data_IF_873186249041
#
_entry.id   IF_873186249041
#
_cell.length_a   1.000
_cell.length_b   1.000
_cell.length_c   1.000
_cell.angle_alpha   90.00
_cell.angle_beta   90.00
_cell.angle_gamma   90.00
#
_symmetry.space_group_name_H-M   'P 1'
#
loop_
_entity.id
_entity.type
_entity.pdbx_description
1 polymer ?
#
# COMPACT_ATOMS: atom_id res chain seq x y z
N UNK A 1 -3.27 -28.74 -6.88
CA UNK A 1 -4.02 -27.97 -7.65
C UNK A 1 -5.79 -27.91 -7.61
N UNK A 2 -6.30 -29.12 -6.99
CA UNK A 2 -7.51 -28.85 -7.46
C UNK A 2 -7.82 -28.13 -5.93
N UNK A 3 -7.67 -27.86 -4.72
CA UNK A 3 -8.09 -27.60 -3.62
C UNK A 3 -8.19 -25.96 -3.40
N UNK A 4 -7.35 -25.19 -4.34
CA UNK A 4 -7.22 -24.18 -4.34
C UNK A 4 -8.45 -23.54 -5.04
N UNK A 5 -8.94 -24.10 -5.99
CA UNK A 5 -10.09 -23.77 -6.94
C UNK A 5 -11.27 -23.78 -6.09
N UNK A 6 -11.75 -24.79 -5.29
CA UNK A 6 -12.76 -24.39 -4.48
C UNK A 6 -12.61 -23.72 -3.22
N UNK A 7 -11.83 -23.06 -2.64
CA UNK A 7 -11.98 -21.95 -2.24
C UNK A 7 -11.98 -20.32 -2.67
N UNK A 8 -11.37 -20.31 -4.02
CA UNK A 8 -11.96 -19.48 -5.14
C UNK A 8 -13.48 -19.05 -5.11
N UNK A 9 -13.95 -20.23 -5.51
CA UNK A 9 -15.23 -20.26 -5.96
C UNK A 9 -16.04 -20.02 -4.78
N UNK A 10 -15.96 -20.54 -3.58
CA UNK A 10 -16.77 -20.24 -2.48
C UNK A 10 -16.45 -18.84 -2.12
N UNK A 11 -15.41 -18.09 -2.51
CA UNK A 11 -15.64 -16.59 -2.03
C UNK A 11 -16.59 -15.82 -3.33
N UNK A 12 -16.29 -16.68 -4.44
CA UNK A 12 -17.16 -16.00 -5.36
C UNK A 12 -18.65 -16.21 -5.08
N UNK A 13 -19.32 -17.54 -4.96
CA UNK A 13 -20.44 -17.63 -4.09
C UNK A 13 -21.16 -16.98 -3.34
N UNK A 14 -20.41 -16.24 -2.22
CA UNK A 14 -20.47 -15.74 -1.03
C UNK A 14 -21.12 -14.16 -1.45
N UNK A 15 -19.57 -13.33 -2.30
CA UNK A 15 -20.27 -12.41 -2.82
C UNK A 15 -21.45 -11.88 -3.56
N UNK A 16 -21.86 -13.20 -4.64
CA UNK A 16 -23.02 -13.39 -5.26
C UNK A 16 -24.26 -13.03 -4.52
N UNK A 17 -24.35 -13.77 -3.28
CA UNK A 17 -25.73 -13.87 -2.90
C UNK A 17 -25.33 -12.36 -1.64
N UNK A 18 -24.61 -11.43 -1.63
CA UNK A 18 -25.03 -10.55 -0.80
C UNK A 18 -25.38 -9.10 -1.73
N UNK A 19 -24.81 -9.65 -3.15
CA UNK A 19 -25.35 -8.60 -4.73
C UNK A 19 -26.51 -8.83 -4.58
N UNK A 20 -27.09 -10.67 -4.37
CA UNK A 20 -28.81 -10.48 -5.01
C UNK A 20 -29.80 -9.56 -3.94
N UNK A 21 -29.15 -9.47 -2.19
CA UNK A 21 -30.19 -9.33 -1.16
C UNK A 21 -30.36 -8.23 -1.12
N UNK A 22 -29.91 -7.15 -2.33
CA UNK A 22 -30.07 -5.74 -1.89
C UNK A 22 -30.91 -4.55 -3.10
N UNK A 23 -31.74 -6.04 -3.45
CA UNK A 23 -32.44 -5.45 -4.84
C UNK A 23 -33.97 -5.17 -4.45
N UNK A 24 -34.53 -5.40 -3.62
CA UNK A 24 -36.09 -4.90 -3.07
C UNK A 24 -36.33 -3.88 -1.94
N UNK A 25 -36.15 -3.09 -2.51
CA UNK A 25 -36.74 -1.97 -1.46
C UNK A 25 -37.34 -0.52 -2.47
N UNK A 26 -38.64 -0.94 -2.75
CA UNK A 26 -39.51 0.38 -3.72
C UNK A 26 -39.59 1.17 -2.72
N UNK A 27 -40.16 2.57 -2.59
CA UNK A 27 -40.40 3.31 -1.49
C UNK A 27 -42.07 3.14 -2.07
N UNK A 28 -43.04 3.24 -1.40
CA UNK A 28 -44.54 3.29 -1.58
C UNK A 28 -45.10 4.33 -0.81
N UNK A 29 -45.73 5.09 -0.48
CA UNK A 29 -46.18 6.17 0.29
C UNK A 29 -47.59 6.19 0.60
N UNK A 30 -47.95 6.72 1.87
CA UNK A 30 -49.66 6.75 2.59
C UNK A 30 -48.98 6.75 3.55
N UNK A 31 -49.57 6.97 4.79
CA UNK A 31 -50.25 8.04 5.80
C UNK A 31 -51.54 6.69 6.40
N UNK A 32 -51.61 6.51 7.44
CA UNK A 32 -52.59 6.86 8.67
C UNK A 32 -51.74 6.57 10.24
N UNK A 33 -52.31 7.36 10.63
CA UNK A 33 -52.24 7.64 12.28
C UNK A 33 -53.17 6.79 12.77
N UNK A 34 -53.11 5.75 13.59
CA UNK A 34 -53.86 5.40 14.71
C UNK A 34 -52.75 4.91 15.81
N UNK A 35 -53.14 5.34 17.22
CA UNK A 35 -52.52 4.91 18.42
C UNK A 35 -53.37 3.73 18.85
N UNK A 36 -52.49 2.56 19.21
CA UNK A 36 -53.29 1.82 20.11
C UNK A 36 -51.27 1.16 20.95
N UNK A 37 -51.59 2.07 22.34
CA UNK A 37 -50.69 0.73 23.44
C UNK A 37 -50.46 -0.35 23.12
N UNK A 38 -49.31 -1.00 22.73
CA UNK A 38 -49.06 -2.53 23.38
C UNK A 38 -47.59 -3.06 23.29
N UNK A 39 -47.51 -3.06 24.72
CA UNK A 39 -46.23 -3.86 25.22
C UNK A 39 -45.39 -4.48 23.97
N UNK A 40 -44.22 -3.94 23.09
CA UNK A 40 -43.35 -4.47 22.69
C UNK A 40 -42.38 -5.04 23.94
N UNK A 41 -42.38 -6.42 23.73
CA UNK A 41 -41.21 -7.06 24.56
C UNK A 41 -40.41 -7.25 23.29
N UNK A 42 -39.24 -6.48 23.66
CA UNK A 42 -37.98 -6.44 22.99
C UNK A 42 -37.30 -7.86 22.76
N UNK A 43 -37.42 -8.64 22.28
CA UNK A 43 -36.94 -9.88 21.71
C UNK A 43 -36.01 -9.78 20.96
N UNK A 44 -34.46 -9.13 22.05
CA UNK A 44 -33.08 -9.17 21.59
C UNK A 44 -32.82 -10.94 21.14
N UNK A 45 -33.29 -10.53 19.38
CA UNK A 45 -31.94 -11.90 18.63
C UNK A 45 -31.01 -11.35 18.33
N UNK A 46 -29.68 -12.49 19.22
CA UNK A 46 -28.79 -12.50 18.90
C UNK A 46 -28.45 -12.41 17.64
N UNK A 47 -27.80 -11.60 17.40
CA UNK A 47 -26.89 -11.28 15.78
C UNK A 47 -26.16 -12.04 15.75
N UNK A 48 -25.87 -13.21 14.78
CA UNK A 48 -24.76 -13.87 14.20
C UNK A 48 -23.83 -12.80 14.14
N UNK A 49 -22.75 -13.52 14.03
CA UNK A 49 -21.48 -12.56 14.21
C UNK A 49 -21.30 -12.32 12.89
N UNK A 50 -21.84 -12.84 11.83
CA UNK A 50 -21.32 -12.38 9.98
C UNK A 50 -22.71 -11.33 9.92
N UNK A 51 -23.83 -11.07 10.60
CA UNK A 51 -24.56 -10.09 10.74
C UNK A 51 -24.13 -8.87 11.63
N UNK A 52 -23.68 -8.88 12.02
CA UNK A 52 -22.37 -8.03 13.16
C UNK A 52 -21.92 -7.41 12.46
N UNK A 53 -21.10 -8.30 11.77
CA UNK A 53 -20.03 -7.69 10.51
C UNK A 53 -20.78 -6.89 9.55
N UNK A 54 -21.86 -7.85 9.21
CA UNK A 54 -22.62 -6.68 7.94
C UNK A 54 -23.04 -5.55 8.26
N UNK A 55 -23.70 -5.30 9.34
CA UNK A 55 -24.50 -4.25 10.02
C UNK A 55 -23.40 -3.13 10.16
N UNK A 56 -21.97 -3.50 11.12
CA UNK A 56 -20.99 -2.98 10.99
C UNK A 56 -20.64 -1.95 9.54
N UNK A 57 -20.55 -3.04 8.40
CA UNK A 57 -20.23 -2.24 6.98
C UNK A 57 -21.60 -1.39 6.75
N UNK A 58 -22.52 -1.67 6.71
CA UNK A 58 -24.08 -0.91 6.18
C UNK A 58 -23.69 0.48 7.18
N UNK A 59 -23.50 0.67 7.99
CA UNK A 59 -23.34 2.05 9.49
C UNK A 59 -22.28 2.78 9.22
N UNK A 60 -21.34 1.90 8.46
CA UNK A 60 -19.49 3.29 8.47
C UNK A 60 -19.81 3.73 7.11
N UNK A 61 -20.87 3.96 6.28
CA UNK A 61 -21.17 4.59 5.18
C UNK A 61 -22.14 5.82 5.93
N UNK A 62 -22.54 5.69 6.83
CA UNK A 62 -23.38 7.21 7.64
C UNK A 62 -22.39 7.90 8.06
N UNK A 63 -22.22 9.26 7.66
CA UNK A 63 -22.17 10.35 8.17
C UNK A 63 -22.14 10.81 9.38
N UNK A 64 -21.01 10.06 10.49
CA UNK A 64 -21.09 10.51 11.66
C UNK A 64 -21.32 12.06 12.15
N UNK A 65 -21.75 12.57 13.17
CA UNK A 65 -21.52 14.21 13.67
C UNK A 65 -19.83 13.86 14.20
N UNK A 66 -19.04 15.07 13.75
CA UNK A 66 -17.98 15.39 14.18
C UNK A 66 -17.45 14.41 15.24
N UNK A 67 -16.98 13.71 15.34
CA UNK A 67 -16.53 13.53 17.07
C UNK A 67 -14.94 14.26 16.98
N UNK A 68 -14.53 14.72 18.74
CA UNK A 68 -13.26 14.77 18.30
C UNK A 68 -12.22 13.97 18.30
N UNK A 69 -12.54 12.27 18.26
CA UNK A 69 -11.49 11.21 17.68
C UNK A 69 -12.55 10.09 17.41
N UNK A 70 -12.37 9.99 16.30
CA UNK A 70 -13.20 8.78 15.33
C UNK A 70 -12.20 7.70 15.14
N UNK A 71 -12.33 6.56 15.92
CA UNK A 71 -11.66 5.48 15.10
C UNK A 71 -12.56 3.96 14.61
N UNK A 72 -11.98 3.89 13.37
CA UNK A 72 -12.44 2.75 12.22
C UNK A 72 -11.10 1.92 12.61
N UNK A 73 -11.64 0.18 11.90
CA UNK A 73 -11.07 -0.55 11.72
C UNK A 73 -11.23 -1.36 10.43
N UNK A 74 -10.45 -1.48 10.06
CA UNK A 74 -10.62 -2.45 8.68
C UNK A 74 -9.42 -2.91 8.22
N UNK A 75 -9.71 -4.37 8.08
CA UNK A 75 -9.04 -5.78 7.87
C UNK A 75 -9.64 -6.98 7.25
N UNK A 76 -9.12 -8.04 6.53
CA UNK A 76 -9.40 -9.20 5.89
C UNK A 76 -8.28 -9.79 5.51
N UNK A 77 -8.55 -10.84 4.82
CA UNK A 77 -7.41 -11.50 4.42
C UNK A 77 -6.75 -10.93 2.68
N UNK A 78 -5.44 -11.15 2.82
CA UNK A 78 -5.18 -10.28 1.61
C UNK A 78 -4.04 -11.79 0.84
N UNK A 79 -4.05 -11.74 -0.52
CA UNK A 79 -2.95 -12.70 -1.15
C UNK A 79 -1.92 -12.02 -1.94
N UNK A 80 -0.57 -12.07 -2.08
CA UNK A 80 0.31 -11.87 -3.16
C UNK A 80 1.59 -12.90 -3.47
N UNK A 81 2.08 -12.91 -4.53
CA UNK A 81 2.96 -14.13 -4.50
C UNK A 81 3.71 -13.75 -3.47
N UNK A 82 4.38 -12.74 -2.84
CA UNK A 82 5.44 -12.73 -2.17
C UNK A 82 4.70 -13.56 -0.26
N UNK A 83 3.80 -12.86 -0.29
CA UNK A 83 3.44 -13.23 1.04
C UNK A 83 2.20 -14.40 1.44
N UNK A 84 2.17 -15.06 0.05
CA UNK A 84 0.99 -15.74 0.20
C UNK A 84 -0.50 -15.43 0.78
N UNK A 85 -1.41 -16.28 1.57
CA UNK A 85 -2.52 -15.97 1.76
C UNK A 85 -1.97 -15.68 3.51
N UNK A 86 -2.25 -14.28 3.53
CA UNK A 86 -2.19 -13.06 4.84
C UNK A 86 -3.73 -12.83 5.75
N UNK A 87 -3.64 -12.82 6.72
CA UNK A 87 -4.80 -11.24 7.34
C UNK A 87 -4.09 -10.49 8.19
N UNK A 88 -4.69 -9.14 7.52
CA UNK A 88 -4.26 -7.87 7.86
C UNK A 88 -5.09 -6.98 9.14
N UNK A 89 -4.87 -6.32 9.77
CA UNK A 89 -5.63 -5.66 10.37
C UNK A 89 -5.20 -4.27 10.63
N UNK A 90 -6.21 -3.20 9.95
CA UNK A 90 -5.78 -1.18 10.35
C UNK A 90 -6.91 -1.11 11.29
N UNK A 91 -6.27 -0.12 12.56
CA UNK A 91 -7.07 0.64 13.34
C UNK A 91 -6.40 2.20 12.91
N UNK A 92 -7.99 2.81 12.24
CA UNK A 92 -6.97 4.03 12.43
C UNK A 92 -8.48 5.08 12.87
N UNK A 93 -7.28 5.62 13.70
CA UNK A 93 -8.22 7.13 14.19
C UNK A 93 -7.91 8.50 13.88
N UNK A 94 -8.89 9.40 13.42
CA UNK A 94 -9.04 10.59 12.91
C UNK A 94 -9.23 11.80 13.65
N UNK A 95 -8.62 12.39 13.84
CA UNK A 95 -8.75 13.95 15.21
C UNK A 95 -8.68 15.07 14.80
N UNK A 96 -9.06 15.75 15.03
CA UNK A 96 -8.50 17.50 15.11
C UNK A 96 -8.09 18.17 15.71
N UNK A 97 -7.37 18.91 15.44
CA UNK A 97 -6.51 19.71 16.17
C UNK A 97 -7.10 21.03 16.74
N UNK A 98 -7.88 21.19 15.56
CA UNK A 98 -9.09 22.35 16.35
C UNK A 98 -10.37 22.27 16.09
N UNK A 99 -11.03 22.41 16.64
CA UNK A 99 -12.62 22.19 16.83
C UNK A 99 -13.56 23.62 15.59
N UNK A 100 -12.75 24.39 16.14
CA UNK A 100 -13.45 26.17 15.50
C UNK A 100 -13.76 25.94 13.77
N UNK A 101 -12.31 25.31 13.44
CA UNK A 101 -11.90 25.10 11.79
C UNK A 101 -12.54 23.89 11.54
N UNK A 102 -13.92 24.17 10.69
CA UNK A 102 -14.93 22.96 10.11
C UNK A 102 -14.06 22.30 8.71
N UNK A 103 -13.59 23.60 8.23
CA UNK A 103 -12.33 23.20 6.96
C UNK A 103 -11.53 22.54 6.90
N UNK A 104 -10.77 22.28 8.17
CA UNK A 104 -9.60 21.64 8.02
C UNK A 104 -9.71 20.04 8.30
N UNK A 105 -8.34 19.64 7.62
CA UNK A 105 -8.39 18.00 6.90
C UNK A 105 -8.12 17.56 8.40
N UNK A 106 -8.83 16.63 9.32
CA UNK A 106 -8.61 15.87 10.05
C UNK A 106 -7.14 15.61 10.48
N UNK A 107 -6.16 15.31 11.50
CA UNK A 107 -5.47 14.16 11.65
C UNK A 107 -5.42 13.40 11.61
N UNK A 108 -4.54 11.95 11.04
CA UNK A 108 -4.82 10.57 11.56
C UNK A 108 -3.73 9.62 11.93
N UNK A 109 -3.97 8.67 12.52
CA UNK A 109 -3.05 7.95 13.68
C UNK A 109 -3.44 6.43 13.11
N UNK A 110 -2.43 5.82 12.49
CA UNK A 110 -3.16 4.53 12.03
C UNK A 110 -2.06 3.21 12.66
N UNK A 111 -2.22 2.21 13.56
CA UNK A 111 -2.05 0.77 13.74
C UNK A 111 -2.08 -0.07 12.83
N UNK A 112 -1.28 -0.88 12.45
CA UNK A 112 -1.47 -1.80 11.37
C UNK A 112 -0.73 -3.29 11.53
N UNK A 113 -1.51 -4.19 11.87
CA UNK A 113 -0.91 -5.76 11.88
C UNK A 113 -0.92 -6.86 10.95
N UNK A 114 -0.20 -7.21 10.20
CA UNK A 114 -0.76 -8.23 9.07
C UNK A 114 0.61 -9.43 9.76
N UNK A 115 -0.20 -10.64 9.32
CA UNK A 115 0.52 -12.06 9.49
C UNK A 115 -0.03 -12.79 8.29
N UNK A 116 1.17 -13.90 7.69
CA UNK A 116 0.98 -14.83 6.70
C UNK A 116 1.33 -16.36 7.18
N UNK A 117 0.65 -17.29 6.09
CA UNK A 117 1.10 -18.05 6.25
C UNK A 117 2.17 -18.99 6.02
N UNK A 118 3.45 -17.69 5.47
CA UNK A 118 4.54 -18.34 5.03
C UNK A 118 5.39 -18.09 6.31
N UNK A 119 4.96 -17.35 7.34
CA UNK A 119 5.59 -16.63 8.55
C UNK A 119 6.41 -15.36 8.34
N UNK A 120 5.02 -14.86 7.34
CA UNK A 120 5.61 -13.41 7.31
C UNK A 120 4.72 -13.11 8.53
N UNK A 121 5.86 -11.89 8.72
CA UNK A 121 4.56 -10.61 10.25
C UNK A 121 4.71 -9.02 9.84
N UNK A 122 3.96 -8.51 10.33
CA UNK A 122 4.34 -7.19 10.11
C UNK A 122 3.40 -5.89 11.04
N UNK A 123 4.36 -5.18 11.32
CA UNK A 123 3.52 -4.77 12.61
C UNK A 123 3.84 -2.93 12.77
N UNK A 124 2.91 -1.93 12.41
CA UNK A 124 3.33 -0.59 12.81
C UNK A 124 2.52 0.68 12.44
N UNK A 125 2.83 1.48 12.88
CA UNK A 125 2.13 2.61 13.58
C UNK A 125 2.59 3.77 12.16
N UNK A 126 1.55 4.37 11.43
CA UNK A 126 1.86 5.53 10.94
C UNK A 126 1.16 6.47 10.75
N UNK A 127 1.48 7.79 10.68
CA UNK A 127 0.07 8.73 10.73
C UNK A 127 0.76 10.44 10.22
N UNK A 128 -0.38 11.61 10.18
CA UNK A 128 -0.04 12.76 9.38
C UNK A 128 -0.61 13.39 10.75
N UNK A 129 0.42 14.27 11.50
CA UNK A 129 -0.23 15.00 12.67
C UNK A 129 -0.41 16.97 11.98
N UNK A 130 -1.57 17.05 11.74
CA UNK A 130 -2.15 18.67 10.93
C UNK A 130 -2.13 19.61 11.80
N UNK A 131 -1.02 20.84 11.99
CA UNK A 131 -1.48 22.07 12.57
C UNK A 131 -2.70 22.74 12.15
N UNK A 132 -2.92 23.34 12.98
CA UNK A 132 -4.01 24.52 12.85
C UNK A 132 -4.05 25.45 11.49
N UNK A 133 -4.80 25.63 10.72
CA UNK A 133 -4.54 26.06 9.19
C UNK A 133 -3.77 25.41 8.28
N UNK A 134 -3.29 24.20 8.34
CA UNK A 134 -2.55 23.53 7.37
C UNK A 134 -1.66 23.93 7.07
N UNK A 135 -0.73 24.39 7.57
CA UNK A 135 0.33 25.19 7.00
C UNK A 135 1.72 24.11 7.19
N UNK A 136 1.56 23.26 8.69
CA UNK A 136 2.32 22.68 8.93
C UNK A 136 2.02 21.27 9.19
N UNK A 137 2.83 20.06 8.90
CA UNK A 137 2.61 18.40 8.89
C UNK A 137 3.20 17.62 9.42
N UNK A 138 3.32 16.54 10.35
CA UNK A 138 4.20 16.06 10.55
C UNK A 138 3.71 14.67 10.53
N UNK A 139 4.29 14.04 9.52
CA UNK A 139 4.32 12.82 8.70
C UNK A 139 5.11 11.95 9.58
N UNK A 140 4.72 10.32 10.35
CA UNK A 140 5.84 9.61 10.85
C UNK A 140 5.17 8.15 10.81
N UNK A 141 6.35 7.18 10.52
CA UNK A 141 5.92 5.95 10.36
C UNK A 141 6.72 5.18 10.90
N UNK A 142 6.42 4.26 11.99
CA UNK A 142 7.03 3.02 12.34
C UNK A 142 6.81 1.60 11.93
N UNK A 143 8.13 0.96 11.63
CA UNK A 143 7.43 -0.70 11.42
C UNK A 143 8.17 -1.76 11.66
N UNK A 144 7.77 -2.51 12.02
CA UNK A 144 8.64 -3.66 12.20
C UNK A 144 8.49 -5.36 11.29
N UNK A 145 8.89 -5.77 10.72
CA UNK A 145 8.63 -7.14 10.19
C UNK A 145 9.47 -7.90 9.86
N UNK A 146 9.01 -9.62 9.92
CA UNK A 146 9.95 -10.27 9.56
C UNK A 146 9.45 -11.17 8.49
N UNK A 147 10.50 -11.27 7.58
CA UNK A 147 9.72 -12.04 6.41
C UNK A 147 10.88 -13.24 5.40
N UNK A 148 10.34 -14.16 6.26
CA UNK A 148 10.63 -15.46 5.22
C UNK A 148 10.64 -15.24 3.68
N UNK A 149 11.88 -14.69 3.06
CA UNK A 149 12.16 -14.56 1.70
C UNK A 149 13.11 -15.17 0.79
N UNK A 150 13.05 -15.03 -0.29
CA UNK A 150 14.11 -15.28 -1.42
C UNK A 150 15.09 -14.75 -1.38
N UNK A 151 16.24 -14.50 -1.44
CA UNK A 151 17.29 -13.52 -2.01
C UNK A 151 18.13 -14.43 -3.42
N UNK A 152 18.19 -13.36 -4.49
CA UNK A 152 18.99 -14.15 -5.72
C UNK A 152 20.51 -13.24 -6.13
N UNK A 153 20.63 -12.48 -4.61
CA UNK A 153 21.96 -11.85 -4.67
C UNK A 153 21.48 -10.03 -5.29
N UNK A 154 22.98 -9.37 -5.41
CA UNK A 154 22.44 -8.12 -6.31
C UNK A 154 23.12 -8.22 -7.58
N UNK A 155 21.72 -6.97 -8.43
CA UNK A 155 22.21 -6.48 -9.57
C UNK A 155 21.24 -7.78 -10.43
N UNK A 156 21.11 -6.86 -11.68
CA UNK A 156 19.83 -7.45 -12.54
C UNK A 156 20.05 -9.18 -13.11
N UNK A 157 21.29 -8.85 -13.23
CA UNK A 157 21.85 -10.60 -13.54
C UNK A 157 21.29 -11.89 -12.48
N UNK A 158 22.05 -11.35 -11.56
CA UNK A 158 21.28 -11.94 -10.47
C UNK A 158 20.24 -12.45 -10.05
N UNK A 159 19.01 -11.62 -10.39
CA UNK A 159 18.11 -12.11 -10.46
C UNK A 159 17.11 -12.77 -11.29
N UNK A 160 17.96 -12.72 -12.65
CA UNK A 160 17.56 -13.23 -14.06
C UNK A 160 17.70 -14.76 -14.08
N UNK A 161 18.64 -15.23 -13.35
CA UNK A 161 18.82 -16.19 -13.42
C UNK A 161 18.07 -16.99 -11.74
N UNK A 162 17.65 -18.41 -12.07
CA UNK A 162 16.72 -18.83 -10.75
C UNK A 162 17.61 -19.91 -10.05
N UNK A 163 18.63 -20.22 -10.92
CA UNK A 163 19.76 -20.99 -10.32
C UNK A 163 20.48 -20.29 -8.71
N UNK A 164 20.32 -18.78 -8.40
CA UNK A 164 20.52 -18.29 -7.72
C UNK A 164 19.75 -17.86 -6.31
N UNK A 165 18.40 -18.26 -6.51
CA UNK A 165 17.25 -18.53 -5.58
C UNK A 165 17.84 -19.39 -4.67
N UNK A 166 18.20 -18.36 -3.59
CA UNK A 166 18.35 -19.22 -1.91
C UNK A 166 17.22 -18.47 -1.02
N UNK A 167 17.12 -19.18 -0.31
CA UNK A 167 16.38 -19.12 1.43
C UNK A 167 17.00 -17.98 2.41
N UNK A 168 16.15 -17.23 3.11
CA UNK A 168 16.70 -16.20 3.74
C UNK A 168 15.64 -16.05 5.01
N UNK A 169 16.02 -15.23 5.77
CA UNK A 169 14.76 -14.59 6.77
C UNK A 169 15.11 -13.13 7.09
N UNK A 170 14.62 -12.29 6.52
CA UNK A 170 15.09 -10.99 6.91
C UNK A 170 13.86 -10.20 7.73
N UNK A 171 14.72 -9.68 8.70
CA UNK A 171 14.08 -9.10 9.37
C UNK A 171 14.26 -7.42 9.59
N UNK A 172 13.36 -6.36 9.98
CA UNK A 172 13.86 -5.32 9.51
C UNK A 172 12.49 -3.99 10.61
N UNK A 173 13.33 -3.19 11.21
CA UNK A 173 12.91 -1.79 11.29
C UNK A 173 13.24 -0.98 10.82
N UNK A 174 11.81 -0.18 10.52
CA UNK A 174 12.38 1.11 9.56
C UNK A 174 10.96 2.62 10.83
N UNK A 175 11.67 3.05 10.57
CA UNK A 175 11.20 4.90 11.39
C UNK A 175 11.63 5.41 10.62
N UNK A 176 10.85 6.55 9.66
CA UNK A 176 10.35 7.92 9.32
C UNK A 176 9.81 8.62 9.79
N UNK A 177 9.97 10.10 9.82
CA UNK A 177 9.37 11.35 10.21
C UNK A 177 10.04 12.02 8.98
N UNK A 178 9.09 13.19 8.89
CA UNK A 178 9.35 14.66 8.34
C UNK A 178 8.19 15.41 9.03
N UNK A 179 8.66 16.87 8.74
CA UNK A 179 8.27 17.60 9.54
C UNK A 179 8.22 19.05 8.18
N UNK A 180 6.59 19.04 7.84
CA UNK A 180 6.76 19.97 6.47
C UNK A 180 6.22 21.41 7.00
N UNK A 181 5.74 22.60 5.97
CA UNK A 181 6.05 23.29 6.08
C UNK A 181 5.16 23.55 4.75
N UNK A 182 4.48 24.14 4.52
CA UNK A 182 3.56 24.73 3.43
C UNK A 182 3.97 26.12 2.94
N UNK A 183 4.87 26.94 2.35
CA UNK A 183 5.40 27.63 1.67
C UNK A 183 3.95 28.10 0.42
N UNK A 184 3.47 27.72 0.05
CA UNK A 184 2.61 27.81 -1.25
C UNK A 184 1.24 26.62 -0.94
N UNK A 185 0.32 26.98 -1.45
CA UNK A 185 -0.80 25.95 -1.65
C UNK A 185 -0.54 24.24 -2.27
N UNK A 186 -0.74 23.48 -1.69
CA UNK A 186 -0.36 22.05 -2.05
C UNK A 186 1.11 21.31 -1.97
N UNK A 187 1.66 22.50 -1.81
CA UNK A 187 3.60 21.76 -1.31
C UNK A 187 3.86 22.09 -0.28
N UNK A 188 4.56 21.41 0.23
CA UNK A 188 4.76 20.69 1.82
C UNK A 188 6.67 20.37 1.44
N UNK A 189 7.23 21.18 1.91
CA UNK A 189 8.79 20.80 2.56
C UNK A 189 9.36 21.11 3.82
N UNK A 190 9.87 20.21 3.85
CA UNK A 190 11.07 20.09 5.47
C UNK A 190 11.54 19.30 5.84
N UNK A 191 12.16 19.08 6.97
CA UNK A 191 13.60 18.15 7.35
C UNK A 191 13.17 16.58 7.53
N UNK A 192 13.26 15.82 7.22
CA UNK A 192 13.11 14.18 7.59
C UNK A 192 14.58 13.68 8.12
N UNK A 193 13.50 12.39 8.62
CA UNK A 193 15.32 11.97 9.28
C UNK A 193 14.64 9.52 8.97
N UNK A 194 15.24 9.28 9.10
CA UNK A 194 14.98 8.13 8.66
C UNK A 194 16.45 6.71 9.82
N UNK A 195 15.30 5.64 9.94
CA UNK A 195 16.39 5.20 10.54
C UNK A 195 15.56 3.58 10.10
N UNK A 196 16.79 2.47 10.24
CA UNK A 196 16.86 1.30 9.29
C UNK A 196 17.67 0.40 9.62
N UNK A 197 17.00 -0.58 10.74
CA UNK A 197 17.59 -1.62 11.05
C UNK A 197 17.50 -3.06 10.11
N UNK A 198 18.34 -3.82 9.54
CA UNK A 198 17.86 -4.93 9.01
C UNK A 198 18.97 -6.01 9.03
N UNK A 199 18.67 -7.01 9.32
CA UNK A 199 19.13 -8.63 9.31
C UNK A 199 18.84 -9.31 8.80
N UNK A 200 20.05 -9.84 8.10
CA UNK A 200 19.41 -11.76 7.48
C UNK A 200 19.70 -12.48 8.61
N UNK A 201 18.67 -13.39 8.68
CA UNK A 201 18.84 -14.51 9.31
C UNK A 201 18.78 -15.96 8.20
N UNK A 202 19.09 -16.71 9.09
CA UNK A 202 19.05 -18.19 8.10
C UNK A 202 19.19 -18.40 6.63
N UNK A 203 20.25 -17.65 6.55
CA UNK A 203 20.70 -16.74 5.13
C UNK A 203 21.65 -18.80 4.66
N UNK A 204 20.78 -19.43 3.34
CA UNK A 204 21.38 -20.52 2.88
C UNK A 204 22.76 -20.47 2.27
N UNK A 205 22.83 -19.15 1.76
CA UNK A 205 23.81 -18.58 0.11
C UNK A 205 24.52 -17.30 1.34
N UNK A 206 25.55 -17.25 2.00
CA UNK A 206 26.02 -16.37 2.28
C UNK A 206 26.67 -15.20 1.34
N UNK A 207 27.50 -15.98 0.14
CA UNK A 207 28.05 -15.65 -0.79
C UNK A 207 27.65 -14.38 -1.33
N UNK A 208 26.14 -14.60 -1.37
CA UNK A 208 25.23 -13.47 -2.52
C UNK A 208 25.22 -12.28 -1.58
N UNK A 209 25.54 -12.37 -0.34
CA UNK A 209 25.95 -11.28 0.28
C UNK A 209 26.78 -10.20 -0.11
N UNK A 210 27.83 -11.01 -1.20
CA UNK A 210 29.01 -10.27 -1.44
C UNK A 210 29.91 -9.81 0.05
N UNK A 211 29.89 -10.28 0.79
CA UNK A 211 31.12 -10.29 1.73
C UNK A 211 30.34 -9.24 2.97
N UNK A 212 29.39 -9.18 2.74
CA UNK A 212 28.37 -7.55 3.15
C UNK A 212 28.05 -8.12 4.89
N UNK A 213 28.02 -7.14 5.66
CA UNK A 213 27.57 -7.30 6.85
C UNK A 213 25.88 -8.25 6.54
N UNK A 214 25.34 -9.00 7.55
CA UNK A 214 24.28 -9.76 7.94
C UNK A 214 23.22 -8.59 8.16
N UNK A 215 24.01 -7.65 9.55
CA UNK A 215 23.41 -6.84 10.06
C UNK A 215 23.62 -5.44 10.08
N UNK A 216 22.80 -4.55 9.84
CA UNK A 216 23.28 -3.22 9.64
C UNK A 216 21.86 -2.03 9.99
N UNK A 217 22.71 -1.26 10.46
CA UNK A 217 22.05 0.09 11.28
C UNK A 217 22.53 0.81 10.27
N UNK A 218 21.36 1.69 9.56
CA UNK A 218 21.57 3.15 8.96
C UNK A 218 20.72 4.41 9.60
N UNK A 219 21.29 5.36 10.27
CA UNK A 219 21.03 6.10 10.42
C UNK A 219 20.66 7.60 8.92
N UNK A 220 19.68 8.35 9.08
CA UNK A 220 19.66 9.07 7.77
C UNK A 220 19.01 10.67 8.28
N UNK A 221 19.25 11.59 7.66
CA UNK A 221 18.84 12.70 7.71
C UNK A 221 18.67 13.27 6.77
N UNK A 222 17.88 14.30 6.05
CA UNK A 222 17.93 15.04 4.91
C UNK A 222 16.24 15.89 4.98
N UNK A 223 15.69 15.76 3.99
CA UNK A 223 14.65 16.99 3.43
C UNK A 223 13.70 16.15 2.53
N UNK A 224 12.07 15.99 2.87
CA UNK A 224 11.05 15.76 1.63
C UNK A 224 10.61 17.01 1.90
N UNK A 225 9.98 16.71 0.11
CA UNK A 225 9.29 17.48 -0.99
C UNK A 225 8.04 17.13 -0.71
N UNK A 226 6.58 17.32 -0.74
CA UNK A 226 5.35 16.53 -1.24
C UNK A 226 4.60 17.86 -2.08
N UNK A 227 4.27 17.56 -3.61
CA UNK A 227 3.39 18.64 -3.72
C UNK A 227 2.13 17.42 -4.17
N UNK A 228 1.19 17.97 -3.74
CA UNK A 228 -0.67 16.92 -3.77
C UNK A 228 -1.78 17.71 -3.84
N UNK A 229 -2.04 17.43 -5.22
CA UNK A 229 -3.06 18.29 -5.84
C UNK A 229 -4.50 17.19 -6.20
N UNK A 230 -4.30 16.09 -5.32
CA UNK A 230 -5.22 14.71 -5.84
C UNK A 230 -6.38 15.09 -4.91
N UNK A 231 -7.72 14.81 -5.72
CA UNK A 231 -8.86 14.85 -5.05
C UNK A 231 -9.39 14.40 -4.03
N UNK A 232 -8.42 13.15 -3.77
CA UNK A 232 -9.10 11.82 -3.13
C UNK A 232 -7.71 11.17 -2.95
N UNK A 233 -7.67 11.06 -1.18
CA UNK A 233 -6.06 10.23 -0.89
C UNK A 233 -5.86 8.85 -1.72
N UNK A 234 -7.45 8.29 -0.97
CA UNK A 234 -7.12 6.84 -1.44
C UNK A 234 -7.91 6.15 -3.08
N UNK A 235 -8.56 6.75 -3.49
CA UNK A 235 -9.04 6.49 -4.95
C UNK A 235 -8.97 7.92 -5.60
N UNK A 236 -7.84 8.52 -5.69
CA UNK A 236 -8.11 9.80 -6.58
C UNK A 236 -8.61 9.65 -8.31
N UNK A 237 -9.60 10.62 -8.78
CA UNK A 237 -9.77 10.69 -9.88
C UNK A 237 -9.14 12.02 -10.97
N UNK A 238 -8.76 12.71 -10.01
CA UNK A 238 -7.95 14.01 -10.79
C UNK A 238 -6.86 14.32 -9.38
N UNK A 239 -5.61 14.81 -10.61
CA UNK A 239 -4.77 15.55 -9.53
C UNK A 239 -3.10 14.59 -9.75
N UNK A 240 -2.62 15.32 -9.00
CA UNK A 240 -1.18 15.05 -9.27
C UNK A 240 -0.27 14.99 -7.78
N UNK A 241 -0.04 14.02 -7.44
CA UNK A 241 1.34 13.57 -6.35
C UNK A 241 2.44 13.60 -7.10
N UNK A 242 3.31 14.57 -5.98
CA UNK A 242 4.75 14.49 -6.60
C UNK A 242 5.37 14.28 -5.24
N UNK A 243 6.08 13.61 -4.54
CA UNK A 243 7.07 13.29 -3.75
C UNK A 243 8.50 12.78 -3.94
N UNK A 244 9.18 13.76 -2.98
CA UNK A 244 10.72 13.70 -3.37
C UNK A 244 11.51 13.40 -1.79
N UNK A 245 12.19 12.77 -1.54
CA UNK A 245 12.89 12.51 -0.53
C UNK A 245 14.33 12.20 -0.68
N UNK A 246 15.32 12.73 0.11
CA UNK A 246 16.86 13.02 0.05
C UNK A 246 17.11 12.55 1.09
N UNK A 247 17.79 11.66 1.73
CA UNK A 247 18.36 11.09 2.84
C UNK A 247 19.70 11.00 2.84
N UNK A 248 20.54 11.51 3.62
CA UNK A 248 21.94 11.07 3.31
C UNK A 248 22.34 10.18 4.55
N UNK A 249 22.73 9.87 4.60
CA UNK A 249 23.54 8.54 5.64
C UNK A 249 25.18 8.59 5.95
N UNK A 250 25.57 9.32 6.58
CA UNK A 250 27.38 9.19 6.56
C UNK A 250 27.36 8.33 7.71
N UNK A 251 28.58 7.97 8.00
CA UNK A 251 29.72 7.08 8.71
C UNK A 251 29.63 7.88 10.07
N UNK A 252 29.57 8.89 10.23
CA UNK A 252 29.93 9.53 11.49
C UNK A 252 29.05 9.59 12.52
N UNK A 253 27.66 8.88 12.25
CA UNK A 253 26.46 9.26 13.42
C UNK A 253 26.42 7.72 13.00
N UNK A 254 27.21 6.53 13.51
CA UNK A 254 27.72 5.52 13.88
C UNK A 254 26.54 4.47 12.68
N UNK A 255 27.04 4.89 11.39
CA UNK A 255 26.68 3.92 9.87
C UNK A 255 27.86 3.55 9.69
N UNK A 256 27.35 2.02 9.11
CA UNK A 256 28.96 1.13 8.85
C UNK A 256 29.29 1.44 7.37
N UNK A 257 28.52 1.86 6.56
CA UNK A 257 28.29 2.12 5.48
C UNK A 257 27.77 3.23 5.09
N UNK A 258 28.52 4.35 4.13
CA UNK A 258 27.65 5.92 4.41
C UNK A 258 27.50 5.58 2.22
N UNK A 259 26.45 5.89 1.91
CA UNK A 259 25.25 6.67 1.07
C UNK A 259 24.05 7.40 1.24
N UNK A 260 23.70 7.94 0.63
CA UNK A 260 22.62 8.80 0.19
C UNK A 260 21.34 8.03 -0.26
N UNK A 261 20.62 8.30 -0.01
CA UNK A 261 18.90 7.82 -0.90
C UNK A 261 18.22 9.36 -1.39
N UNK A 262 18.12 8.92 -2.99
CA UNK A 262 16.99 9.75 -3.76
C UNK A 262 15.80 8.90 -3.82
N UNK A 263 14.83 9.09 -3.21
CA UNK A 263 13.57 8.47 -3.40
C UNK A 263 11.91 9.59 -3.90
N UNK A 264 11.89 9.48 -5.25
CA UNK A 264 10.78 10.28 -5.86
C UNK A 264 9.66 9.04 -6.64
N UNK A 265 8.65 9.09 -6.29
CA UNK A 265 7.24 8.95 -6.52
C UNK A 265 6.59 10.16 -7.22
N UNK A 266 5.82 9.54 -7.91
CA UNK A 266 5.09 10.69 -9.22
C UNK A 266 3.88 10.37 -9.26
N UNK A 267 2.21 10.39 -9.17
CA UNK A 267 1.07 9.70 -9.94
C UNK A 267 0.48 10.59 -10.25
N UNK A 268 -0.16 10.62 -11.34
CA UNK A 268 -1.15 11.21 -12.37
C UNK A 268 -2.29 10.81 -12.43
N UNK A 269 -3.54 11.44 -12.01
CA UNK A 269 -4.82 10.73 -12.93
C UNK A 269 -5.57 11.81 -13.51
N UNK A 270 -6.18 11.29 -14.54
CA UNK A 270 -6.98 12.08 -15.38
C UNK A 270 -8.23 11.38 -15.93
N UNK A 271 -9.39 11.89 -15.57
CA UNK A 271 -10.28 11.42 -16.36
C UNK A 271 -10.36 11.79 -17.88
N UNK A 272 -10.62 10.47 -18.49
CA UNK A 272 -10.60 10.59 -19.93
C UNK A 272 -11.59 10.09 -20.75
N UNK A 273 -12.76 9.50 -20.54
CA UNK A 273 -14.09 9.33 -20.92
C UNK A 273 -15.04 8.78 -19.88
N UNK A 274 -16.55 8.41 -19.58
CA UNK A 274 -17.12 8.27 -18.96
C UNK A 274 -17.46 7.11 -18.30
N UNK A 275 -16.45 7.82 -16.97
CA UNK A 275 -16.82 6.48 -15.90
C UNK A 275 -14.82 5.59 -15.86
N UNK A 276 -14.28 6.39 -16.73
CA UNK A 276 -12.92 6.10 -17.57
C UNK A 276 -11.79 7.29 -16.71
N UNK A 277 -10.89 6.48 -16.06
CA UNK A 277 -8.99 7.24 -15.24
C UNK A 277 -8.70 6.54 -16.16
N UNK A 278 -7.27 7.37 -16.64
CA UNK A 278 -5.65 6.98 -16.64
C UNK A 278 -5.37 7.73 -15.53
N UNK A 279 -4.86 6.58 -15.15
CA UNK A 279 -3.48 6.40 -13.98
C UNK A 279 -2.23 6.20 -14.14
N UNK A 280 -1.40 7.38 -13.95
CA UNK A 280 0.24 7.00 -14.20
C UNK A 280 1.54 7.54 -12.75
N UNK A 281 1.70 6.21 -12.60
CA UNK A 281 2.48 6.47 -11.65
C UNK A 281 4.22 6.07 -12.22
N UNK A 282 4.94 6.79 -11.68
CA UNK A 282 6.26 6.75 -11.61
C UNK A 282 7.20 6.43 -10.24
N UNK A 283 8.04 5.70 -10.15
CA UNK A 283 8.73 5.63 -8.57
C UNK A 283 10.48 5.00 -9.79
N UNK A 284 11.27 6.16 -8.41
CA UNK A 284 12.54 5.98 -8.87
C UNK A 284 13.72 6.07 -7.31
N UNK A 285 14.19 5.21 -7.12
CA UNK A 285 15.19 5.30 -5.72
C UNK A 285 16.59 5.16 -5.83
N UNK A 286 17.05 5.76 -5.79
CA UNK A 286 18.28 5.97 -6.16
C UNK A 286 19.72 6.31 -5.50
N UNK A 287 20.40 5.04 -4.82
CA UNK A 287 21.69 5.15 -3.70
C UNK A 287 23.14 5.49 -4.53
N UNK A 288 23.25 6.65 -3.86
CA UNK A 288 24.46 7.08 -3.52
C UNK A 288 25.42 6.66 -3.41
N UNK A 289 26.73 5.95 -3.29
CA UNK A 289 28.04 5.61 -2.39
C UNK A 289 27.60 4.05 -2.05
N UNK A 290 27.93 3.69 -1.07
CA UNK A 290 27.81 1.80 -0.66
C UNK A 290 26.58 1.67 0.01
N UNK A 291 26.10 1.43 -0.53
CA UNK A 291 24.12 0.83 0.09
C UNK A 291 24.57 -0.05 1.09
N UNK A 292 24.20 -0.79 2.04
CA UNK A 292 23.92 -2.26 2.27
C UNK A 292 22.86 -2.93 1.63
N UNK A 293 23.34 -4.31 1.57
CA UNK A 293 22.55 -5.59 1.01
C UNK A 293 20.75 -5.07 1.38
N UNK A 294 20.62 -4.89 2.57
CA UNK A 294 19.14 -4.41 3.26
C UNK A 294 18.85 -3.35 2.54
N UNK A 295 19.48 -2.23 2.24
CA UNK A 295 19.43 -0.49 1.61
C UNK A 295 18.77 -0.85 -0.20
N UNK A 296 19.51 -1.67 -0.72
CA UNK A 296 19.22 -1.93 -2.14
C UNK A 296 17.60 -1.40 -2.76
N UNK A 297 17.74 -1.15 -3.81
CA UNK A 297 16.49 -0.83 -4.02
C UNK A 297 15.74 -1.79 -4.97
N UNK A 298 14.56 -2.37 -4.56
CA UNK A 298 13.60 -3.41 -4.75
C UNK A 298 12.81 -3.42 -5.50
N UNK A 299 12.89 -4.42 -6.50
CA UNK A 299 12.09 -3.97 -8.00
C UNK A 299 10.91 -4.80 -7.07
N UNK A 300 9.83 -4.81 -7.68
CA UNK A 300 8.17 -5.02 -7.50
C UNK A 300 7.55 -5.21 -6.02
N UNK A 301 6.35 -5.13 -6.28
CA UNK A 301 5.78 -5.54 -5.01
C UNK A 301 4.14 -5.73 -5.55
N UNK A 302 2.56 -5.28 -4.39
CA UNK A 302 1.71 -5.47 -4.61
C UNK A 302 1.37 -4.51 -5.55
N UNK A 303 1.71 -3.07 -5.43
CA UNK A 303 1.82 -1.62 -6.03
C UNK A 303 1.52 -1.39 -7.84
N UNK A 304 3.18 -1.67 -7.64
CA UNK A 304 3.64 -1.52 -8.90
C UNK A 304 4.76 -2.61 -9.29
N UNK A 305 5.14 -2.87 -10.53
CA UNK A 305 5.26 -4.14 -10.97
C UNK A 305 4.77 -5.75 -10.40
N UNK A 306 3.55 -5.46 -10.19
CA UNK A 306 2.54 -6.66 -10.08
C UNK A 306 2.85 -8.25 -10.75
N UNK A 307 3.35 -8.73 -9.63
CA UNK A 307 3.34 -9.89 -10.30
C UNK A 307 4.87 -10.65 -9.98
N UNK A 308 5.96 -9.41 -9.99
CA UNK A 308 7.56 -9.98 -9.81
C UNK A 308 7.55 -10.27 -8.12
N UNK A 309 7.88 -10.55 -7.78
CA UNK A 309 8.63 -11.08 -6.73
C UNK A 309 9.33 -10.10 -6.23
N UNK A 310 8.99 -9.63 -4.88
CA UNK A 310 9.36 -8.21 -4.31
C UNK A 310 11.01 -8.40 -3.88
N UNK A 311 12.03 -7.62 -4.65
CA UNK A 311 13.45 -7.90 -3.96
C UNK A 311 14.22 -9.31 -4.91
N UNK A 312 13.51 -9.90 -6.37
CA UNK A 312 13.64 -10.54 -6.82
C UNK A 312 14.89 -10.00 -7.76
N UNK A 313 14.89 -8.74 -7.89
CA UNK A 313 15.41 -7.49 -9.04
C UNK A 313 15.94 -6.67 -7.98
N UNK A 314 17.19 -6.55 -7.53
CA UNK A 314 17.50 -5.57 -6.94
C UNK A 314 19.40 -4.83 -7.38
N UNK A 315 19.03 -3.88 -7.00
CA UNK A 315 20.44 -3.18 -7.10
C UNK A 315 20.26 -1.91 -6.52
N UNK A 316 21.69 -1.14 -6.38
CA UNK A 316 22.30 0.40 -5.61
C UNK A 316 20.47 1.10 -6.50
N UNK A 317 19.96 1.20 -7.73
CA UNK A 317 18.98 1.84 -8.36
C UNK A 317 17.98 1.15 -8.71
N UNK A 318 16.86 1.41 -8.91
CA UNK A 318 15.37 1.13 -9.51
C UNK A 318 14.71 2.46 -10.47
N UNK A 319 14.25 2.03 -11.77
CA UNK A 319 13.04 2.81 -11.88
C UNK A 319 11.82 2.22 -12.64
N UNK A 320 10.68 2.49 -12.15
CA UNK A 320 9.74 2.03 -12.32
C UNK A 320 8.81 2.70 -12.58
N UNK A 321 8.02 2.18 -13.84
CA UNK A 321 6.92 3.00 -14.19
C UNK A 321 5.44 2.12 -14.74
N UNK A 322 3.96 2.46 -14.10
CA UNK A 322 2.94 1.81 -14.55
C UNK A 322 1.83 3.15 -15.42
N UNK A 323 1.31 2.71 -16.41
CA UNK A 323 -0.24 3.16 -16.87
C UNK A 323 -1.32 2.11 -16.42
N UNK A 324 -2.14 2.86 -16.04
CA UNK A 324 -3.11 2.37 -16.00
C UNK A 324 -4.50 2.61 -16.11
N UNK A 325 -5.43 1.87 -16.93
CA UNK A 325 -6.98 2.25 -17.31
C UNK A 325 -8.00 1.88 -16.36
N UNK A 326 -8.43 2.34 -15.64
CA UNK A 326 -9.39 2.57 -14.15
C UNK A 326 -10.71 2.64 -14.99
N UNK A 327 -12.06 1.37 -15.16
CA UNK A 327 -12.64 1.79 -16.05
C UNK A 327 -14.05 1.02 -14.69
N UNK A 328 -15.00 1.98 -14.38
CA UNK A 328 -16.43 1.57 -13.95
C UNK A 328 -17.53 0.95 -15.05
N UNK A 329 -17.47 -0.13 -14.57
CA UNK A 329 -18.54 -0.83 -15.61
C UNK A 329 -19.99 -0.63 -15.18
N UNK A 330 -20.19 -0.97 -13.48
CA UNK A 330 -21.79 -0.73 -13.44
C UNK A 330 -21.87 -0.76 -11.63
N UNK A 331 -22.89 -0.47 -10.93
CA UNK A 331 -22.61 0.47 -9.43
C UNK A 331 -21.44 0.36 -9.14
N UNK A 332 -21.24 -0.77 -8.27
CA UNK A 332 -19.92 -1.07 -7.25
C UNK A 332 -18.86 -1.82 -8.16
N UNK A 333 -18.70 -1.92 -9.45
CA UNK A 333 -17.79 -2.97 -10.17
C UNK A 333 -17.19 -2.13 -10.91
N UNK A 334 -15.97 -2.15 -11.30
CA UNK A 334 -15.22 -1.85 -12.57
C UNK A 334 -13.16 -3.29 -12.77
N UNK A 335 -13.03 -2.66 -13.80
CA UNK A 335 -12.27 -3.37 -14.23
C UNK A 335 -10.73 -2.30 -14.69
N UNK A 336 -9.75 -3.06 -14.29
CA UNK A 336 -8.36 -2.21 -14.16
C UNK A 336 -7.62 -3.12 -15.24
N UNK A 337 -7.11 -2.31 -16.81
CA UNK A 337 -6.00 -2.92 -17.28
C UNK A 337 -4.78 -1.97 -16.78
N UNK A 338 -3.20 -2.92 -17.14
CA UNK A 338 -2.47 -1.43 -16.76
C UNK A 338 -1.00 -2.36 -18.13
N UNK A 339 -0.03 -1.45 -17.83
CA UNK A 339 1.27 -2.02 -18.35
C UNK A 339 2.21 -0.88 -18.09
N UNK A 340 3.50 -2.02 -17.86
CA UNK A 340 4.48 -0.91 -17.15
C UNK A 340 5.66 -1.81 -17.12
N UNK A 341 6.95 -1.03 -17.00
CA UNK A 341 8.23 -0.93 -17.37
C UNK A 341 8.93 -0.97 -15.95
N UNK A 342 10.32 -1.61 -15.95
CA UNK A 342 11.22 -1.56 -14.20
C UNK A 342 12.86 -1.98 -14.77
N UNK A 343 13.39 -0.98 -14.26
CA UNK A 343 14.82 -1.92 -14.18
C UNK A 343 15.31 -1.20 -13.09
N UNK A 344 16.64 -2.34 -13.00
CA UNK A 344 17.45 -2.03 -11.46
C UNK A 344 18.58 -2.01 -12.09
N UNK A 345 19.77 -1.11 -11.55
CA UNK A 345 21.03 -0.96 -12.08
C UNK A 345 22.04 -0.30 -10.96
N UNK A 346 23.11 -1.07 -11.20
CA UNK A 346 24.28 -0.03 -9.80
C UNK A 346 24.66 1.21 -10.49
N UNK A 347 24.87 1.19 -11.76
CA UNK A 347 25.06 2.94 -12.54
C UNK A 347 24.51 3.46 -13.79
N UNK A 348 23.87 4.61 -14.12
CA UNK A 348 23.39 5.05 -15.18
C UNK A 348 23.86 4.24 -16.11
N UNK A 349 25.03 4.36 -16.67
CA UNK A 349 25.74 3.90 -18.06
C UNK A 349 25.56 2.38 -18.08
N UNK A 350 24.69 1.54 -16.84
CA UNK A 350 24.96 0.48 -17.48
C UNK A 350 23.12 -0.35 -17.47
N UNK A 351 22.22 0.74 -17.51
CA UNK A 351 20.85 0.59 -18.05
C UNK A 351 20.77 0.05 -19.79
N UNK A 352 20.19 -0.94 -19.91
CA UNK A 352 20.26 -1.10 -21.16
C UNK A 352 18.88 -2.28 -21.87
N UNK A 353 18.46 -1.83 -22.84
CA UNK A 353 16.95 -2.59 -23.04
C UNK A 353 16.70 -3.63 -22.89
N UNK A 354 17.77 -4.52 -23.00
CA UNK A 354 17.32 -5.88 -22.38
C UNK A 354 17.13 -6.24 -21.03
N UNK A 355 17.44 -5.19 -20.23
CA UNK A 355 17.04 -5.23 -18.75
C UNK A 355 16.19 -4.64 -18.19
N UNK A 356 15.16 -3.99 -19.17
CA UNK A 356 14.17 -3.54 -18.95
C UNK A 356 13.16 -4.45 -18.73
N UNK A 357 12.22 -4.87 -17.62
CA UNK A 357 11.01 -5.99 -17.58
C UNK A 357 10.01 -5.40 -17.88
N UNK A 358 9.30 -5.90 -18.28
CA UNK A 358 7.65 -5.21 -18.49
C UNK A 358 6.73 -6.26 -17.87
N UNK A 359 5.93 -5.26 -17.42
CA UNK A 359 4.87 -5.74 -16.57
C UNK A 359 3.39 -5.30 -16.74
N UNK A 360 2.25 -6.66 -16.96
CA UNK A 360 0.76 -5.82 -17.72
C UNK A 360 0.03 -6.98 -16.91
N UNK A 361 -0.84 -6.06 -16.66
CA UNK A 361 -2.16 -7.13 -16.19
C UNK A 361 -3.27 -6.77 -16.13
N UNK A 362 -4.46 -7.50 -15.51
CA UNK A 362 -5.46 -6.87 -15.54
C UNK A 362 -6.42 -7.62 -14.26
N UNK A 363 -7.48 -6.54 -13.65
CA UNK A 363 -7.98 -6.48 -12.37
C UNK A 363 -9.01 -5.78 -11.82
N UNK A 364 -9.83 -6.52 -11.16
CA UNK A 364 -11.05 -5.84 -10.79
C UNK A 364 -10.96 -5.63 -9.46
N UNK A 365 -11.95 -4.55 -9.61
CA UNK A 365 -12.90 -3.27 -8.43
C UNK A 365 -13.96 -3.23 -8.08
N UNK A 366 -13.90 -3.74 -6.78
CA UNK A 366 -15.85 -4.04 -6.34
C UNK A 366 -15.31 -2.42 -4.85
N UNK A 367 -16.00 -1.33 -4.94
CA UNK A 367 -16.36 -0.34 -4.08
C UNK A 367 -16.90 -0.97 -3.06
N UNK A 368 -16.52 -1.36 -2.16
CA UNK A 368 -16.62 -1.88 -0.71
C UNK A 368 -17.59 -0.50 -0.03
N UNK A 369 -16.64 0.25 0.21
CA UNK A 369 -17.08 1.57 0.64
C UNK A 369 -16.78 2.75 0.30
N UNK A 370 -17.65 4.17 -0.14
CA UNK A 370 -16.90 5.50 -1.21
C UNK A 370 -15.79 5.33 -0.88
N UNK A 371 -14.95 5.46 -2.21
CA UNK A 371 -13.28 5.30 -2.09
C UNK A 371 -12.95 4.62 -1.82
N UNK A 372 -13.25 3.25 -1.78
CA UNK A 372 -12.49 1.97 -0.74
C UNK A 372 -12.85 1.19 -1.85
N UNK A 373 -11.50 0.47 -2.48
CA UNK A 373 -11.90 -0.65 -3.25
C UNK A 373 -11.25 -1.93 -2.64
N UNK A 374 -11.74 -2.95 -3.06
CA UNK A 374 -11.35 -4.43 -2.92
C UNK A 374 -10.62 -4.39 -4.05
N UNK A 375 -9.55 -4.97 -4.49
CA UNK A 375 -8.57 -5.00 -5.76
C UNK A 375 -8.48 -6.52 -5.92
N UNK A 376 -8.65 -7.13 -7.12
CA UNK A 376 -8.27 -8.79 -6.94
C UNK A 376 -7.49 -8.15 -8.22
N UNK A 377 -5.82 -8.18 -8.46
CA UNK A 377 -5.24 -8.04 -9.55
C UNK A 377 -4.57 -9.48 -10.20
N UNK A 378 -4.68 -9.66 -11.30
CA UNK A 378 -3.58 -10.57 -12.09
C UNK A 378 -2.41 -9.97 -12.94
N UNK A 379 -1.31 -9.88 -12.16
CA UNK A 379 0.03 -9.15 -12.91
C UNK A 379 0.42 -10.47 -13.82
N UNK A 380 1.26 -9.93 -14.79
CA UNK A 380 2.01 -10.88 -16.09
C UNK A 380 3.50 -10.17 -15.61
N UNK A 381 4.99 -10.97 -15.47
CA UNK A 381 6.28 -10.66 -15.71
C UNK A 381 7.18 -10.91 -17.06
N UNK A 382 8.66 -10.87 -17.16
CA UNK A 382 9.15 -11.67 -17.98
C UNK A 382 9.37 -12.75 -17.45
N UNK A 383 9.48 -14.05 -18.26
CA UNK A 383 10.02 -15.59 -18.26
C UNK A 383 9.21 -16.08 -16.69
N UNK A 384 7.66 -15.59 -17.64
CA UNK A 384 6.47 -16.62 -16.66
C UNK A 384 6.47 -16.32 -15.22
N UNK A 385 7.15 -14.79 -15.24
CA UNK A 385 6.79 -14.44 -13.36
C UNK A 385 5.36 -14.06 -13.52
N UNK A 386 4.65 -14.05 -12.46
CA UNK A 386 3.10 -13.98 -12.49
C UNK A 386 2.44 -13.95 -11.09
N UNK A 387 1.46 -12.98 -11.01
CA UNK A 387 1.00 -13.24 -9.38
C UNK A 387 -0.25 -12.81 -8.96
N UNK A 388 -1.18 -13.32 -8.60
CA UNK A 388 -2.58 -12.81 -8.42
C UNK A 388 -2.33 -12.00 -6.75
N UNK A 389 -2.81 -10.71 -6.96
CA UNK A 389 -3.27 -10.15 -5.35
C UNK A 389 -4.54 -9.74 -5.47
N UNK A 390 -4.21 -10.19 -3.92
CA UNK A 390 -5.53 -9.34 -3.20
C UNK A 390 -5.95 -8.61 -2.22
N UNK A 391 -6.00 -7.44 -2.25
CA UNK A 391 -5.74 -6.52 -1.51
C UNK A 391 -6.96 -5.38 -1.11
N UNK A 392 -6.82 -4.35 -0.58
CA UNK A 392 -7.60 -2.99 -0.14
C UNK A 392 -7.29 -1.51 -0.76
N UNK A 393 -7.79 -0.84 -1.41
CA UNK A 393 -7.56 0.21 -2.15
C UNK A 393 -7.24 0.51 -3.30
N UNK A 394 -6.88 1.55 -4.09
CA UNK A 394 -6.34 1.26 -5.11
C UNK A 394 -5.07 0.82 -5.33
N UNK A 395 -3.94 1.08 -6.19
CA UNK A 395 -2.54 0.56 -6.40
C UNK A 395 -1.61 1.83 -6.06
N UNK A 396 -1.77 3.15 -6.39
CA UNK A 396 -1.60 4.22 -6.25
C UNK A 396 -2.52 5.13 -6.23
#
# INVERSE_FOLDING_TARGET
MKKIGIISVILFASLHAIAQDVTLIQPDTTVSVQASDNKLQSTTKKLNIVSRVLNYFKESNKEKKTKKFDISFIGGPHYSTDTKLGFAIVASGHYRTSLTDSLQIPSNVSIYTDVSTVGFYKFGLYGTHIFTGDKQRINYSTSFFSFPSYFWGIGYNMGDDNSNKSKMKRWQYKLQANWLFSPVENLFIGPAIAVNFVTARDVERPQLLNGQRRNTVNFGAGFTMLYDTRDNLTAPHRGLRLELSQIVRPKFIGNYYSFSTTDLHTSGYLPIWRGALLAADFQTLLNFGNPSWGMMALLGNSDIMRGYYEGRYRDKHKMETQLEIRQHIWRRNGIVIWAGAGTVFNKFSAIRMKHILPNYGIGYRWEFKKNVNIRLDYGFGKAGQGGFIFNINEAF
#
